data_IF_721110006136
#
_entry.id   IF_721110006136
#
_cell.length_a   1.000
_cell.length_b   1.000
_cell.length_c   1.000
_cell.angle_alpha   90.00
_cell.angle_beta   90.00
_cell.angle_gamma   90.00
#
_symmetry.space_group_name_H-M   'P 1'
#
loop_
_entity.id
_entity.type
_entity.pdbx_description
1 polymer ?
#
# COMPACT_ATOMS: atom_id res chain seq x y z
N UNK A 1 39.97 43.91 -10.75
CA UNK A 1 38.23 44.11 -11.13
C UNK A 1 37.94 44.04 -10.34
N UNK A 2 36.92 45.39 -10.57
CA UNK A 2 35.97 46.16 -10.41
C UNK A 2 34.39 45.28 -9.91
N UNK A 3 33.98 45.74 -8.74
CA UNK A 3 32.70 46.04 -8.50
C UNK A 3 31.73 45.21 -7.55
N UNK A 4 31.68 45.08 -6.26
CA UNK A 4 30.93 45.85 -5.49
C UNK A 4 28.94 45.54 -5.97
N UNK A 5 28.69 45.02 -4.63
CA UNK A 5 27.05 45.22 -5.06
C UNK A 5 26.93 44.98 -3.44
N UNK A 6 26.51 46.34 -2.73
CA UNK A 6 25.53 46.74 -2.48
C UNK A 6 24.68 46.32 -2.10
N UNK A 7 23.98 46.73 -0.85
CA UNK A 7 23.18 46.74 0.57
C UNK A 7 21.61 46.99 -0.25
N UNK A 8 20.85 46.06 -0.71
CA UNK A 8 19.11 46.68 -0.55
C UNK A 8 18.47 45.76 0.57
N UNK A 9 18.14 46.62 1.30
CA UNK A 9 16.66 46.41 2.33
C UNK A 9 15.51 46.50 1.49
N UNK A 10 15.44 45.17 1.22
CA UNK A 10 13.33 45.06 0.90
C UNK A 10 13.21 44.62 2.28
N UNK A 11 12.13 45.27 2.69
CA UNK A 11 11.29 45.04 3.86
C UNK A 11 10.25 44.36 2.84
N UNK A 12 10.25 43.27 2.84
CA UNK A 12 8.48 42.56 2.13
C UNK A 12 7.85 42.55 2.98
N UNK A 13 6.92 42.85 3.62
CA UNK A 13 5.60 42.87 4.04
C UNK A 13 5.27 42.03 4.19
N UNK A 14 4.48 41.32 5.40
CA UNK A 14 4.08 40.35 6.04
C UNK A 14 2.94 39.36 4.72
N UNK A 15 2.87 38.94 3.95
CA UNK A 15 2.00 37.92 3.41
C UNK A 15 1.76 36.72 4.16
N UNK A 16 0.87 36.78 4.91
CA UNK A 16 0.41 35.85 5.62
C UNK A 16 0.83 34.47 6.20
N UNK A 17 1.68 33.63 7.09
CA UNK A 17 1.18 32.55 7.75
C UNK A 17 0.37 32.03 7.10
N UNK A 18 0.17 31.63 6.06
CA UNK A 18 -0.63 30.16 6.02
C UNK A 18 0.04 29.38 5.97
N UNK A 19 -0.28 28.76 7.60
CA UNK A 19 0.56 27.19 7.65
C UNK A 19 -0.26 26.10 6.64
N UNK A 20 0.34 26.21 5.70
CA UNK A 20 0.20 24.51 5.04
C UNK A 20 0.78 23.93 6.09
N UNK A 21 -0.58 23.53 6.75
CA UNK A 21 -0.24 21.99 6.92
C UNK A 21 -0.56 21.35 5.87
N UNK A 22 0.49 20.79 5.26
CA UNK A 22 0.41 19.98 4.61
C UNK A 22 0.41 18.69 5.65
N UNK A 23 -1.01 18.49 5.63
CA UNK A 23 -1.55 17.09 6.01
C UNK A 23 -0.45 15.87 5.15
N UNK A 24 0.38 15.70 5.70
CA UNK A 24 1.07 14.77 5.08
C UNK A 24 0.12 13.37 5.69
N UNK A 25 -0.94 13.56 5.19
CA UNK A 25 -1.64 12.06 3.90
C UNK A 25 -0.10 11.61 3.90
N UNK A 26 0.82 11.07 4.44
CA UNK A 26 1.91 10.00 4.35
C UNK A 26 0.88 9.13 3.30
N UNK A 27 0.98 8.99 2.06
CA UNK A 27 0.85 8.15 1.08
C UNK A 27 1.85 6.81 1.57
N UNK A 28 1.31 6.17 2.77
CA UNK A 28 1.47 4.79 3.28
C UNK A 28 1.78 4.04 1.59
N UNK A 29 3.40 3.90 1.81
CA UNK A 29 4.01 3.35 0.52
C UNK A 29 2.96 1.71 0.31
N UNK A 30 1.69 2.03 -0.67
CA UNK A 30 1.05 1.16 -0.28
C UNK A 30 1.36 -0.36 -1.74
N UNK A 31 2.07 -1.13 -0.96
CA UNK A 31 2.74 -1.71 -1.88
C UNK A 31 1.49 -3.21 -2.52
N UNK A 32 1.54 -2.85 -4.30
CA UNK A 32 0.96 -3.95 -4.89
C UNK A 32 1.01 -5.68 -4.25
N UNK A 33 0.04 -6.04 -4.51
CA UNK A 33 -0.21 -7.69 -4.63
C UNK A 33 1.07 -8.33 -5.44
N UNK A 34 1.42 -8.07 -6.16
CA UNK A 34 2.33 -8.63 -7.48
C UNK A 34 3.66 -8.32 -6.19
N UNK A 35 3.83 -7.24 -5.81
CA UNK A 35 5.52 -7.17 -5.48
C UNK A 35 5.13 -7.74 -3.96
N UNK A 36 4.15 -8.03 -3.51
CA UNK A 36 3.66 -8.80 -1.77
C UNK A 36 4.04 -9.94 -2.09
N UNK A 37 3.55 -10.87 -3.70
CA UNK A 37 3.70 -12.19 -3.97
C UNK A 37 5.27 -12.45 -4.69
N UNK A 38 5.74 -11.43 -5.15
CA UNK A 38 7.51 -11.53 -5.58
C UNK A 38 8.33 -11.75 -4.33
N UNK A 39 7.90 -11.32 -3.51
CA UNK A 39 9.13 -11.30 -2.11
C UNK A 39 8.36 -12.31 -0.85
N UNK A 40 7.50 -12.93 -1.29
CA UNK A 40 6.61 -14.01 -0.60
C UNK A 40 7.21 -14.42 0.24
N UNK A 41 9.17 -14.96 -0.10
CA UNK A 41 9.79 -16.18 0.96
C UNK A 41 10.58 -14.94 1.62
N UNK A 42 10.43 -13.87 1.72
CA UNK A 42 10.73 -12.90 2.32
C UNK A 42 10.17 -12.08 3.46
N UNK A 43 9.13 -12.37 3.65
CA UNK A 43 8.37 -11.69 4.61
C UNK A 43 7.90 -12.72 5.52
N UNK A 44 7.17 -12.15 6.74
CA UNK A 44 7.07 -12.64 7.85
C UNK A 44 5.87 -13.97 7.35
N UNK A 45 5.83 -15.00 8.10
CA UNK A 45 5.13 -16.27 8.31
C UNK A 45 3.83 -15.68 7.83
N UNK A 46 3.13 -15.02 8.79
CA UNK A 46 2.00 -14.37 9.19
C UNK A 46 1.40 -13.79 7.66
N UNK A 47 2.55 -12.56 7.14
CA UNK A 47 2.14 -11.84 5.90
C UNK A 47 2.12 -13.08 4.65
N UNK A 48 2.65 -13.86 4.82
CA UNK A 48 3.14 -15.54 3.96
C UNK A 48 2.14 -16.54 3.56
N UNK A 49 1.24 -16.75 4.75
CA UNK A 49 -0.18 -17.42 4.35
C UNK A 49 -0.96 -16.29 4.33
N UNK A 50 -1.09 -15.01 4.38
CA UNK A 50 -2.12 -14.29 3.23
C UNK A 50 -2.02 -13.98 1.98
N UNK A 51 -0.89 -13.74 1.67
CA UNK A 51 0.10 -14.16 0.05
C UNK A 51 -0.52 -15.47 -0.39
N UNK A 52 -0.27 -16.57 -0.04
CA UNK A 52 -0.75 -18.43 -0.01
C UNK A 52 -2.22 -18.24 -0.40
N UNK A 53 -3.22 -17.25 0.73
CA UNK A 53 -4.33 -17.66 0.71
C UNK A 53 -4.90 -17.15 -0.36
N UNK A 54 -4.16 -15.43 -0.88
CA UNK A 54 -4.51 -14.68 -1.94
C UNK A 54 -4.52 -15.65 -3.56
N UNK A 55 -3.25 -16.16 -3.59
CA UNK A 55 -2.78 -16.96 -4.88
C UNK A 55 -4.02 -18.27 -4.90
N UNK A 56 -4.11 -18.92 -3.79
CA UNK A 56 -5.35 -20.05 -3.97
C UNK A 56 -6.48 -19.44 -4.38
N UNK A 57 -7.07 -18.47 -3.98
CA UNK A 57 -8.35 -17.95 -4.58
C UNK A 57 -7.92 -16.73 -5.87
N UNK A 58 -7.15 -16.57 -5.98
CA UNK A 58 -6.32 -16.42 -8.06
C UNK A 58 -6.36 -17.52 -8.79
N UNK A 59 -6.33 -18.87 -8.01
CA UNK A 59 -6.05 -19.94 -8.71
C UNK A 59 -5.40 -20.14 -9.84
N UNK A 60 -4.15 -19.42 -9.17
CA UNK A 60 -2.43 -19.45 -10.25
C UNK A 60 -1.57 -18.56 -9.22
N UNK A 61 -0.42 -19.21 -9.85
CA UNK A 61 1.06 -19.10 -8.70
C UNK A 61 1.40 -17.89 -9.62
N UNK A 62 1.42 -17.20 -10.63
CA UNK A 62 1.57 -15.91 -11.48
C UNK A 62 1.38 -14.80 -10.58
N UNK A 63 2.00 -14.06 -10.13
CA UNK A 63 1.80 -12.86 -9.41
C UNK A 63 1.28 -11.76 -10.18
N UNK A 64 1.65 -11.76 -11.55
CA UNK A 64 0.57 -10.77 -12.22
C UNK A 64 -0.40 -10.80 -12.51
N UNK A 65 -0.75 -12.47 -12.87
CA UNK A 65 -2.08 -12.72 -12.88
C UNK A 65 -3.17 -12.38 -11.68
N UNK A 66 -2.69 -13.21 -10.55
CA UNK A 66 -2.93 -13.52 -9.37
C UNK A 66 -3.36 -11.86 -8.87
N UNK A 67 -2.76 -10.44 -9.46
CA UNK A 67 -2.96 -9.26 -8.60
C UNK A 67 -3.73 -8.86 -9.74
N UNK A 68 -3.84 -8.85 -11.22
CA UNK A 68 -4.82 -8.55 -12.21
C UNK A 68 -6.35 -9.23 -11.60
N UNK A 69 -6.16 -10.61 -11.30
CA UNK A 69 -7.37 -11.14 -11.07
C UNK A 69 -8.23 -10.45 -9.78
N UNK A 70 -7.20 -10.55 -8.78
CA UNK A 70 -7.96 -9.70 -7.42
C UNK A 70 -8.21 -8.30 -7.25
N UNK A 71 -7.45 -7.99 -7.79
CA UNK A 71 -7.87 -5.99 -8.30
C UNK A 71 -9.14 -6.14 -8.96
N UNK A 72 -10.09 -6.83 -9.62
CA UNK A 72 -11.15 -6.67 -10.46
C UNK A 72 -12.58 -7.44 -9.24
N UNK A 73 -11.71 -7.85 -7.91
CA UNK A 73 -13.23 -8.20 -7.29
C UNK A 73 -13.62 -7.51 -6.32
N UNK A 74 -14.89 -7.50 -6.68
CA UNK A 74 -15.56 -6.29 -5.44
C UNK A 74 -15.90 -7.39 -3.65
N UNK A 75 -15.82 -8.85 -4.05
CA UNK A 75 -15.66 -9.53 -2.92
C UNK A 75 -14.70 -10.47 -2.67
N UNK A 76 -14.35 -10.41 -1.90
CA UNK A 76 -13.44 -11.30 -1.18
C UNK A 76 -13.55 -12.46 -0.41
N UNK A 77 -13.56 -14.28 -0.94
CA UNK A 77 -13.42 -15.01 0.17
C UNK A 77 -12.45 -15.64 0.05
N UNK A 78 -11.54 -15.42 1.60
CA UNK A 78 -10.35 -15.96 2.14
C UNK A 78 -10.22 -16.80 2.94
N UNK A 79 -10.06 -18.53 2.68
CA UNK A 79 -9.98 -18.78 3.92
C UNK A 79 -8.27 -19.37 4.16
N UNK A 80 -8.11 -19.66 5.61
CA UNK A 80 -6.69 -19.62 5.87
C UNK A 80 -6.64 -20.28 7.32
N UNK A 81 -5.43 -20.69 8.08
CA UNK A 81 -5.53 -20.82 9.12
C UNK A 81 -4.49 -19.34 9.80
N UNK A 82 -5.40 -18.45 10.69
CA UNK A 82 -5.34 -17.45 11.47
C UNK A 82 -4.44 -16.16 10.73
N UNK A 83 -5.41 -15.71 9.33
CA UNK A 83 -5.13 -14.70 8.49
C UNK A 83 -5.02 -13.24 9.20
N UNK A 84 -3.36 -13.19 9.96
CA UNK A 84 -3.50 -11.95 10.80
C UNK A 84 -2.83 -11.05 10.23
N UNK A 85 -2.17 -10.84 8.93
CA UNK A 85 -1.64 -9.92 8.52
C UNK A 85 -1.87 -9.42 7.33
N UNK A 86 -3.01 -8.67 6.87
CA UNK A 86 -3.91 -8.15 5.57
C UNK A 86 -3.50 -7.35 4.86
N UNK A 87 -2.04 -6.82 5.40
CA UNK A 87 -1.33 -5.95 4.39
C UNK A 87 -1.40 -6.48 3.06
N UNK A 88 -1.15 -7.15 2.47
CA UNK A 88 -1.23 -7.84 0.59
C UNK A 88 -2.50 -7.31 0.44
N UNK A 89 -3.33 -7.34 0.93
CA UNK A 89 -4.75 -6.52 0.20
C UNK A 89 -5.10 -5.23 0.15
N UNK A 90 -4.13 -4.24 1.01
CA UNK A 90 -3.90 -2.86 0.98
C UNK A 90 -3.94 -2.14 -0.80
N UNK A 91 -3.88 -3.37 -1.63
CA UNK A 91 -4.05 -2.50 -3.19
C UNK A 91 -5.55 -3.39 -4.01
N UNK A 92 -6.12 -3.58 -3.30
CA UNK A 92 -7.45 -4.32 -3.84
C UNK A 92 -8.37 -3.21 -3.25
N UNK A 93 -7.90 -1.60 -4.26
CA UNK A 93 -8.83 -0.99 -3.86
C UNK A 93 -10.35 -0.86 -4.77
N UNK A 94 -10.67 -1.70 -5.51
CA UNK A 94 -12.03 -2.38 -5.73
C UNK A 94 -13.13 -2.80 -4.77
N UNK A 95 -12.38 -3.47 -3.66
CA UNK A 95 -13.04 -4.77 -2.67
C UNK A 95 -13.61 -3.83 -1.44
N UNK A 96 -15.05 -4.19 -1.41
CA UNK A 96 -16.21 -3.61 -0.81
C UNK A 96 -16.78 -4.96 0.34
N UNK A 97 -16.66 -6.02 -0.39
CA UNK A 97 -16.48 -7.14 0.96
C UNK A 97 -14.98 -8.18 1.37
N UNK A 98 -14.99 -8.52 2.34
CA UNK A 98 -14.03 -8.90 2.71
C UNK A 98 -14.45 -10.16 3.65
N UNK A 99 -14.04 -11.62 3.59
CA UNK A 99 -14.86 -12.54 4.38
C UNK A 99 -13.69 -13.39 4.17
N UNK A 100 -13.14 -13.42 5.94
CA UNK A 100 -12.28 -14.37 6.70
C UNK A 100 -12.67 -15.94 6.79
N UNK A 101 -12.63 -16.77 6.46
CA UNK A 101 -12.80 -18.26 7.19
C UNK A 101 -11.61 -18.96 8.13
N UNK A 102 -12.10 -19.05 9.55
CA UNK A 102 -10.98 -19.85 9.85
C UNK A 102 -10.93 -21.03 9.98
N UNK A 103 -10.04 -22.08 9.58
CA UNK A 103 -10.86 -23.47 9.52
C UNK A 103 -10.14 -24.00 11.06
N UNK A 104 -11.12 -24.38 11.69
CA UNK A 104 -10.61 -24.70 12.85
C UNK A 104 -10.83 -26.43 12.83
N UNK A 105 -9.61 -27.43 13.13
CA UNK A 105 -9.58 -28.59 13.05
C UNK A 105 -9.22 -28.95 14.32
#
# INVERSE_FOLDING_TARGET
>A
MKNLFALTSISILLLSAIPVTRVLAQQANVKSFTTWCQERNSVPADTKRTIDAMLLKAGTKDCQQADTKLKSLSELYLSGDRLKDLKPLASLTNLKALFLQFQSN
#
